data_IF_149431959123
#
_entry.id   IF_149431959123
#
_cell.length_a   1.000
_cell.length_b   1.000
_cell.length_c   1.000
_cell.angle_alpha   90.00
_cell.angle_beta   90.00
_cell.angle_gamma   90.00
#
_symmetry.space_group_name_H-M   'P 1'
#
loop_
_entity.id
_entity.type
_entity.pdbx_description
1 polymer ?
#
# COMPACT_ATOMS: atom_id res chain seq x y z
N UNK A 1 -14.65 2.59 2.94
CA UNK A 1 -13.67 3.20 2.39
C UNK A 1 -14.13 4.50 2.85
N UNK A 2 -13.15 5.22 3.83
CA UNK A 2 -12.59 6.53 4.02
C UNK A 2 -12.81 7.47 3.64
N UNK A 3 -11.48 7.17 2.76
CA UNK A 3 -10.62 7.70 2.04
C UNK A 3 -9.65 6.90 0.97
N UNK A 4 -9.65 7.28 -0.18
CA UNK A 4 -8.61 6.64 -1.06
C UNK A 4 -8.04 7.70 -2.56
N UNK A 5 -6.65 7.23 -2.70
CA UNK A 5 -6.21 8.53 -3.58
C UNK A 5 -4.68 7.56 -3.89
N UNK A 6 -4.08 8.12 -5.47
CA UNK A 6 -2.06 8.11 -5.33
C UNK A 6 -1.76 9.43 -5.07
N UNK A 7 -0.60 9.70 -4.30
CA UNK A 7 0.33 10.59 -4.39
C UNK A 7 0.94 11.02 -5.35
N UNK A 8 0.69 11.42 -6.35
CA UNK A 8 1.81 11.74 -7.83
C UNK A 8 2.52 13.13 -7.28
N UNK A 9 3.86 12.23 -7.87
CA UNK A 9 4.94 13.13 -8.10
C UNK A 9 5.12 13.64 -9.72
N UNK A 10 5.55 14.99 -9.84
CA UNK A 10 5.74 15.18 -11.09
C UNK A 10 6.95 14.61 -11.58
N UNK A 11 6.55 14.74 -13.15
CA UNK A 11 7.56 14.23 -13.86
C UNK A 11 8.88 14.61 -14.21
N UNK A 12 9.96 13.86 -14.40
CA UNK A 12 11.45 14.50 -14.43
C UNK A 12 11.92 15.18 -13.17
N UNK A 13 11.02 14.68 -11.89
CA UNK A 13 12.19 15.97 -10.81
C UNK A 13 13.22 14.74 -10.40
N UNK A 14 14.09 15.48 -9.76
CA UNK A 14 15.22 14.54 -9.53
C UNK A 14 15.19 13.30 -8.01
N UNK A 15 15.56 12.71 -8.21
CA UNK A 15 15.39 11.42 -7.17
C UNK A 15 15.40 11.87 -5.69
N UNK A 16 15.45 12.71 -4.76
CA UNK A 16 15.34 12.93 -3.61
C UNK A 16 14.63 14.35 -2.80
N UNK A 17 14.12 14.84 -4.39
CA UNK A 17 12.89 15.99 -4.33
C UNK A 17 11.77 15.29 -3.83
N UNK A 18 11.75 14.02 -4.83
CA UNK A 18 10.03 13.17 -4.81
C UNK A 18 9.74 12.34 -3.58
N UNK A 19 11.05 12.22 -3.18
CA UNK A 19 10.89 11.70 -1.73
C UNK A 19 10.57 12.52 -0.47
N UNK A 20 10.75 13.42 -0.85
CA UNK A 20 10.18 14.77 0.23
C UNK A 20 8.98 14.93 0.28
N UNK A 21 7.97 14.95 -0.96
CA UNK A 21 7.07 14.91 -1.40
C UNK A 21 6.00 13.89 -0.68
N UNK A 22 6.44 12.42 -1.29
CA UNK A 22 5.83 11.43 -0.46
C UNK A 22 5.88 11.46 0.65
N UNK A 23 7.14 12.13 1.51
CA UNK A 23 7.19 11.77 3.03
C UNK A 23 6.29 13.21 3.89
N UNK A 24 5.76 14.39 2.99
CA UNK A 24 5.12 15.74 3.49
C UNK A 24 3.53 15.02 3.14
N UNK A 25 3.31 14.95 1.92
CA UNK A 25 1.69 14.24 1.93
C UNK A 25 1.40 12.90 2.29
N UNK A 26 2.35 12.02 3.08
CA UNK A 26 1.98 10.97 3.89
C UNK A 26 2.04 11.81 5.10
N UNK A 27 2.58 12.69 5.62
CA UNK A 27 2.35 12.82 6.81
C UNK A 27 1.09 13.81 6.99
N UNK A 28 0.72 14.52 5.97
CA UNK A 28 -1.01 15.20 6.12
C UNK A 28 -1.89 14.06 6.17
N UNK A 29 -1.77 13.33 5.52
CA UNK A 29 -2.93 11.86 5.45
C UNK A 29 -2.90 11.26 6.96
N UNK A 30 -1.32 11.35 7.52
CA UNK A 30 -1.51 10.52 8.98
C UNK A 30 -1.93 11.62 10.11
N UNK A 31 -1.72 12.58 9.34
CA UNK A 31 -2.53 13.80 10.70
C UNK A 31 -3.89 14.06 10.14
N UNK A 32 -4.41 13.91 9.42
CA UNK A 32 -5.76 13.88 9.16
C UNK A 32 -6.52 12.64 9.61
N UNK A 33 -6.33 11.33 9.27
CA UNK A 33 -6.93 10.11 9.54
C UNK A 33 -6.29 9.65 11.07
N UNK A 34 -5.45 9.47 11.11
CA UNK A 34 -4.72 9.26 12.77
C UNK A 34 -4.66 7.76 12.40
N UNK A 35 -4.13 7.20 12.00
CA UNK A 35 -4.56 5.41 11.71
C UNK A 35 -4.21 4.52 12.67
N UNK A 36 -4.43 3.25 13.47
CA UNK A 36 -3.63 2.70 14.36
C UNK A 36 -2.50 1.81 13.67
N UNK A 37 -2.91 2.03 12.78
CA UNK A 37 -2.04 0.55 11.88
C UNK A 37 -1.83 1.47 10.55
N UNK A 38 -0.51 0.70 9.42
CA UNK A 38 -0.57 0.71 8.03
C UNK A 38 -0.29 -0.66 7.30
N UNK A 39 -0.62 -0.49 6.40
CA UNK A 39 -0.14 -1.81 5.51
C UNK A 39 0.59 -1.87 4.63
N UNK A 40 1.73 -1.94 4.17
CA UNK A 40 2.53 -1.64 2.94
C UNK A 40 3.26 -2.89 2.52
N UNK A 41 3.40 -3.04 1.30
CA UNK A 41 3.42 -4.78 0.81
C UNK A 41 5.18 -4.49 0.77
N UNK A 42 5.51 -5.81 1.10
CA UNK A 42 7.09 -6.55 1.63
C UNK A 42 7.31 -6.55 -0.04
N UNK A 43 8.30 -6.15 -0.24
CA UNK A 43 9.15 -6.11 -1.53
C UNK A 43 10.13 -7.09 -1.64
N UNK A 44 10.04 -7.98 -2.62
CA UNK A 44 11.24 -9.45 -2.77
C UNK A 44 12.43 -9.16 -3.82
N UNK A 45 13.47 -8.64 -3.76
CA UNK A 45 14.21 -8.75 -4.64
C UNK A 45 13.96 -8.77 -6.39
N UNK A 46 13.79 -7.40 -7.01
CA UNK A 46 13.37 -7.99 -8.06
C UNK A 46 14.75 -8.33 -9.09
N UNK A 47 14.73 -9.18 -10.59
CA UNK A 47 16.06 -9.18 -11.47
C UNK A 47 15.76 -7.67 -12.13
N UNK A 48 15.53 -6.35 -11.93
CA UNK A 48 15.37 -5.32 -12.42
C UNK A 48 15.67 -4.35 -11.72
N UNK A 49 16.91 -4.03 -11.52
CA UNK A 49 17.40 -3.25 -10.62
C UNK A 49 17.29 -2.05 -10.82
N UNK A 50 16.84 -1.37 -12.04
CA UNK A 50 16.75 0.17 -12.28
C UNK A 50 15.63 0.42 -11.58
N UNK A 51 14.25 -0.12 -11.92
CA UNK A 51 12.93 0.21 -11.21
C UNK A 51 12.78 0.40 -9.74
N UNK A 52 13.70 -0.99 -9.13
CA UNK A 52 13.73 -1.57 -7.98
C UNK A 52 14.11 -0.13 -7.09
N UNK A 53 15.53 0.40 -7.96
CA UNK A 53 16.61 1.59 -6.66
C UNK A 53 15.06 2.61 -6.17
N UNK A 54 14.52 3.01 -7.02
CA UNK A 54 13.26 4.23 -7.00
C UNK A 54 12.17 3.66 -6.02
N UNK A 55 11.57 2.36 -6.10
CA UNK A 55 10.86 2.36 -5.27
C UNK A 55 11.09 1.75 -3.53
N UNK A 56 12.67 0.98 -4.01
CA UNK A 56 12.75 0.66 -2.12
C UNK A 56 13.22 2.37 -1.93
N UNK A 57 14.06 3.59 -2.36
CA UNK A 57 13.92 4.71 -1.80
C UNK A 57 12.61 5.27 -1.16
N UNK A 58 11.17 5.20 -2.43
CA UNK A 58 10.31 5.81 -1.78
C UNK A 58 9.71 4.71 -0.54
N UNK A 59 10.06 3.66 -0.39
CA UNK A 59 9.48 2.74 0.50
C UNK A 59 9.99 3.01 1.75
N UNK A 60 11.48 3.23 1.90
CA UNK A 60 12.39 3.71 3.05
C UNK A 60 11.39 4.67 3.47
N UNK A 61 11.20 5.70 2.48
CA UNK A 61 10.90 7.12 3.34
C UNK A 61 9.04 7.03 4.04
N UNK A 62 8.38 5.94 3.27
CA UNK A 62 7.26 5.65 4.13
C UNK A 62 7.30 5.00 4.79
N UNK A 63 8.27 4.13 4.87
CA UNK A 63 8.69 3.26 6.32
C UNK A 63 8.85 4.23 7.35
N UNK A 64 9.62 5.11 7.05
CA UNK A 64 10.65 5.86 8.10
C UNK A 64 9.22 6.74 9.23
N UNK A 65 9.15 7.66 7.64
CA UNK A 65 7.27 8.15 8.09
C UNK A 65 6.27 7.90 9.38
N UNK A 66 5.89 6.49 8.90
CA UNK A 66 5.16 5.57 9.36
C UNK A 66 5.99 5.54 11.21
N UNK A 67 6.85 5.30 11.45
CA UNK A 67 7.36 5.36 12.97
C UNK A 67 7.31 6.47 13.41
N UNK A 68 8.11 7.25 12.60
CA UNK A 68 8.04 8.81 13.30
C UNK A 68 6.76 9.05 13.90
N UNK A 69 5.54 9.21 12.99
CA UNK A 69 4.43 8.96 13.68
C UNK A 69 3.82 7.72 14.54
N UNK A 70 4.37 6.63 15.24
CA UNK A 70 3.99 5.95 15.73
C UNK A 70 2.76 5.01 14.96
N UNK A 71 3.40 4.84 13.96
CA UNK A 71 1.73 3.89 12.99
C UNK A 71 2.84 2.71 13.33
N UNK A 72 1.62 1.79 13.91
CA UNK A 72 1.88 -0.07 13.44
C UNK A 72 1.94 -0.35 12.15
N UNK A 73 3.13 -1.27 11.95
CA UNK A 73 3.02 -1.25 10.12
C UNK A 73 3.19 -3.26 10.03
N UNK A 74 2.44 -3.47 8.91
CA UNK A 74 1.72 -4.21 8.55
C UNK A 74 2.42 -4.53 7.27
N UNK A 75 3.18 -5.99 7.00
CA UNK A 75 4.04 -6.10 5.77
C UNK A 75 3.72 -7.44 4.96
N UNK A 76 2.29 -7.35 4.03
CA UNK A 76 2.08 -8.47 3.70
C UNK A 76 2.73 -8.48 2.38
N UNK A 77 3.58 -9.31 1.91
CA UNK A 77 3.52 -10.07 0.44
C UNK A 77 2.58 -9.82 -0.82
N UNK A 78 2.85 -9.69 -2.16
CA UNK A 78 2.02 -9.97 -2.81
C UNK A 78 1.26 -11.42 -2.91
N UNK A 79 1.95 -12.28 -2.85
CA UNK A 79 0.69 -13.61 -2.34
C UNK A 79 -0.04 -13.50 -1.13
N UNK A 80 0.54 -12.96 -0.28
CA UNK A 80 -0.49 -12.70 1.40
C UNK A 80 -1.87 -12.13 0.47
N UNK A 81 -1.66 -10.64 -0.16
CA UNK A 81 -2.47 -9.78 -0.69
C UNK A 81 -3.35 -10.56 -1.80
N UNK A 82 -2.78 -10.86 -2.45
CA UNK A 82 -4.00 -11.50 -3.77
C UNK A 82 -4.58 -13.07 -3.13
N UNK A 83 -4.22 -13.71 -1.82
CA UNK A 83 -4.84 -14.97 -1.36
C UNK A 83 -5.61 -14.52 -0.06
N UNK A 84 -5.63 -13.17 -0.06
CA UNK A 84 -6.42 -12.29 1.20
C UNK A 84 -7.80 -11.77 0.29
N UNK A 85 -7.36 -11.55 -0.65
CA UNK A 85 -8.51 -10.68 -1.20
C UNK A 85 -9.18 -11.57 -2.31
N UNK A 86 -8.99 -12.59 -2.92
CA UNK A 86 -9.32 -13.68 -4.01
C UNK A 86 -9.34 -15.53 -3.43
N UNK A 87 -8.97 -15.48 -2.34
CA UNK A 87 -8.55 -16.52 -1.85
C UNK A 87 -7.13 -17.88 -2.65
N UNK A 88 -6.80 -16.97 -3.62
CA UNK A 88 -6.08 -17.71 -4.34
C UNK A 88 -4.35 -16.75 -4.54
N UNK A 89 -3.49 -17.15 -4.44
CA UNK A 89 -1.67 -16.66 -4.12
C UNK A 89 -1.76 -16.03 -4.98
N UNK A 90 -2.39 -16.28 -6.47
CA UNK A 90 -1.46 -16.83 -8.42
C UNK A 90 -2.87 -15.85 -8.85
N UNK A 91 -3.90 -15.12 -8.03
CA UNK A 91 -4.54 -14.29 -8.73
C UNK A 91 -3.92 -13.26 -9.43
N UNK A 92 -4.30 -12.82 -10.49
CA UNK A 92 -4.21 -11.89 -11.43
C UNK A 92 -4.73 -10.52 -11.24
N UNK A 93 -4.70 -9.52 -12.09
CA UNK A 93 -5.31 -7.95 -11.52
C UNK A 93 -6.48 -7.92 -11.91
N UNK A 94 -6.91 -8.93 -12.81
CA UNK A 94 -8.80 -8.80 -12.99
C UNK A 94 -9.31 -9.30 -12.01
N UNK A 95 -8.96 -10.39 -11.39
CA UNK A 95 -9.52 -11.00 -10.17
C UNK A 95 -9.54 -10.34 -8.88
N UNK A 96 -8.44 -9.78 -8.61
CA UNK A 96 -7.86 -8.72 -7.92
C UNK A 96 -9.36 -7.73 -7.90
N UNK A 97 -9.38 -6.98 -8.87
CA UNK A 97 -10.19 -5.39 -8.90
C UNK A 97 -11.46 -6.36 -8.61
N UNK A 98 -12.14 -7.67 -9.87
CA UNK A 98 -13.47 -8.26 -9.01
C UNK A 98 -13.71 -7.87 -7.61
N UNK A 99 -12.90 -8.82 -6.42
CA UNK A 99 -12.98 -9.16 -5.46
C UNK A 99 -13.12 -7.97 -4.64
N UNK A 100 -12.13 -7.06 -4.99
CA UNK A 100 -12.35 -5.78 -4.03
C UNK A 100 -13.52 -5.03 -4.47
N UNK A 101 -14.13 -5.06 -6.17
CA UNK A 101 -15.85 -4.59 -6.31
C UNK A 101 -16.63 -5.39 -5.55
N UNK A 102 -16.77 -7.03 -4.92
CA UNK A 102 -17.34 -7.72 -4.27
C UNK A 102 -17.56 -7.27 -2.72
N UNK A 103 -16.08 -7.25 -2.07
CA UNK A 103 -15.96 -6.98 -1.31
C UNK A 103 -16.44 -5.81 -0.36
N UNK A 104 -16.40 -4.77 -1.19
CA UNK A 104 -16.49 -3.19 -0.54
C UNK A 104 -17.93 -2.60 -1.61
N UNK A 105 -18.92 -3.28 -2.48
CA UNK A 105 -20.10 -2.72 -3.07
C UNK A 105 -19.83 -1.91 -4.14
N UNK A 106 -18.58 -1.78 -4.73
CA UNK A 106 -18.33 -0.46 -5.99
C UNK A 106 -18.78 -1.68 -7.32
N UNK A 107 -19.40 -0.87 -8.10
CA UNK A 107 -19.70 -1.02 -9.15
C UNK A 107 -18.30 -0.72 -10.10
N UNK A 108 -17.67 0.39 -10.41
CA UNK A 108 -17.35 0.82 -11.06
C UNK A 108 -15.93 1.00 -10.29
N UNK A 109 -14.62 0.62 -10.69
CA UNK A 109 -13.71 0.97 -10.10
C UNK A 109 -13.40 2.27 -11.21
N UNK A 110 -12.58 3.42 -10.82
CA UNK A 110 -12.31 4.97 -11.49
C UNK A 110 -10.89 5.59 -10.56
N UNK A 111 -10.33 6.13 -11.26
CA UNK A 111 -9.16 6.34 -10.47
C UNK A 111 -7.63 5.81 -10.99
N UNK A 112 -6.60 6.00 -10.48
CA UNK A 112 -5.25 4.93 -10.41
C UNK A 112 -5.46 3.76 -9.93
N UNK A 113 -4.74 2.76 -10.57
CA UNK A 113 -4.83 1.22 -10.51
C UNK A 113 -3.91 1.18 -8.66
N UNK A 114 -3.37 1.77 -8.39
CA UNK A 114 -2.36 1.94 -7.12
C UNK A 114 -3.43 2.37 -6.07
N UNK A 115 -4.34 3.03 -6.53
CA UNK A 115 -4.91 3.04 -5.21
C UNK A 115 -5.90 1.81 -4.71
N UNK A 116 -6.86 0.91 -5.89
CA UNK A 116 -7.16 -0.42 -5.62
C UNK A 116 -6.31 -0.82 -4.92
N UNK A 117 -4.68 -1.63 -5.45
CA UNK A 117 -3.67 -2.34 -4.94
C UNK A 117 -3.57 -1.65 -3.31
N UNK A 118 -3.46 -0.74 -3.25
CA UNK A 118 -3.23 -0.06 -1.77
C UNK A 118 -4.48 -0.72 -0.71
N UNK A 119 -6.21 -0.59 -1.33
CA UNK A 119 -7.01 -1.10 -0.69
C UNK A 119 -6.99 -2.50 -0.51
N UNK A 120 -6.57 -3.38 -1.44
CA UNK A 120 -6.43 -4.32 -1.01
C UNK A 120 -5.12 -5.24 0.14
N UNK A 121 -4.61 -4.04 -0.17
CA UNK A 121 -3.26 -4.37 0.40
C UNK A 121 -3.76 -3.94 2.19
N UNK A 122 -4.71 -2.72 1.95
CA UNK A 122 -5.03 -2.67 3.86
C UNK A 122 -5.78 -3.18 4.39
N UNK A 123 -7.18 -3.86 3.52
CA UNK A 123 -7.82 -4.79 4.01
C UNK A 123 -7.16 -6.16 4.20
N UNK A 124 -6.06 -6.42 3.74
CA UNK A 124 -5.38 -7.77 3.83
C UNK A 124 -4.58 -7.79 4.98
N UNK A 125 -4.05 -6.52 5.30
CA UNK A 125 -2.96 -6.05 6.46
C UNK A 125 -4.37 -5.86 7.85
N UNK A 126 -5.69 -5.50 7.99
CA UNK A 126 -5.84 -5.37 8.85
C UNK A 126 -6.56 -6.72 9.14
N UNK A 127 -7.00 -7.46 8.46
CA UNK A 127 -7.17 -9.03 8.68
C UNK A 127 -5.95 -10.03 9.27
N UNK A 128 -4.79 -9.37 8.64
CA UNK A 128 -3.86 -10.23 9.58
C UNK A 128 -3.84 -10.04 11.21
N UNK A 129 -3.93 -8.75 11.66
CA UNK A 129 -3.60 -8.37 12.54
C UNK A 129 -4.93 -9.14 13.44
N UNK A 130 -6.05 -9.34 12.91
CA UNK A 130 -7.71 -9.70 13.80
C UNK A 130 -7.16 -11.45 13.70
N UNK A 131 -6.30 -12.10 13.16
CA UNK A 131 -6.29 -13.78 13.00
C UNK A 131 -4.65 -13.89 14.03
N UNK A 132 -4.60 -13.03 14.73
CA UNK A 132 -2.97 -13.07 15.97
C UNK A 132 -1.97 -13.77 14.93
N UNK A 133 -1.81 -13.16 14.10
CA UNK A 133 -0.42 -13.65 13.28
C UNK A 133 0.45 -13.05 13.35
N UNK A 134 -0.10 -11.62 14.00
CA UNK A 134 1.16 -10.43 14.26
C UNK A 134 0.81 -9.72 15.51
N UNK A 135 1.61 -10.68 16.79
CA UNK A 135 1.69 -9.64 17.82
C UNK A 135 2.69 -8.51 17.98
N UNK A 136 2.44 -7.46 18.52
CA UNK A 136 2.86 -6.45 18.88
C UNK A 136 3.91 -6.31 19.60
#
# INVERSE_FOLDING_TARGET
>A
IVSYGTIEVPPNTISPENLLIIRNELKMILEEHIPEFASVEELFFSKNQKTAKNVFESRGVILLTLIEAKIKIIQPTVSQIKKGITGNGNADKKQVKKAIQLLFGIKNLTGHDDSWDAIAAAFVGFSMIGSGRIDF
#
